data_IF_931196653015
#
_entry.id   IF_931196653015
#
_cell.length_a   1.000
_cell.length_b   1.000
_cell.length_c   1.000
_cell.angle_alpha   90.00
_cell.angle_beta   90.00
_cell.angle_gamma   90.00
#
_symmetry.space_group_name_H-M   'P 1'
#
loop_
_entity.id
_entity.type
_entity.pdbx_description
1 polymer ?
#
# COMPACT_ATOMS: atom_id res chain seq x y z
N UNK A 1 5.97 18.27 -1.02
CA UNK A 1 6.63 16.71 -0.92
C UNK A 1 5.82 15.72 -1.30
N UNK A 2 5.73 15.40 -2.23
CA UNK A 2 4.77 14.33 -3.11
C UNK A 2 5.57 12.88 -2.38
N UNK A 3 4.55 12.50 -1.33
CA UNK A 3 4.10 10.93 -1.17
C UNK A 3 3.92 9.87 -2.48
N UNK A 4 4.66 9.25 -2.62
CA UNK A 4 4.48 8.24 -4.07
C UNK A 4 3.95 7.26 -3.48
N UNK A 5 2.53 6.75 -3.64
CA UNK A 5 1.43 5.90 -3.71
C UNK A 5 1.23 5.26 -5.36
N UNK A 6 1.55 4.11 -4.76
CA UNK A 6 0.68 3.15 -5.76
C UNK A 6 -0.37 2.00 -5.63
N UNK A 7 -0.30 1.65 -6.55
CA UNK A 7 -1.79 0.56 -6.58
C UNK A 7 -1.95 -0.57 -5.84
N UNK A 8 -2.68 -0.76 -4.56
CA UNK A 8 -2.24 -2.16 -4.18
C UNK A 8 -2.68 -3.66 -4.77
N UNK A 9 -2.25 -4.30 -5.15
CA UNK A 9 -2.66 -5.69 -5.92
C UNK A 9 -3.92 -6.20 -5.29
N UNK A 10 -4.04 -6.28 -4.11
CA UNK A 10 -4.76 -6.99 -3.79
C UNK A 10 -6.39 -6.36 -3.82
N UNK A 11 -6.48 -5.14 -3.31
CA UNK A 11 -7.88 -4.29 -3.29
C UNK A 11 -7.87 -2.72 -4.50
N UNK A 12 -6.76 -2.66 -4.93
CA UNK A 12 -6.68 -1.87 -6.11
C UNK A 12 -6.01 -0.50 -5.51
N UNK A 13 -6.63 -0.38 -3.68
CA UNK A 13 -6.33 1.02 -3.26
C UNK A 13 -5.43 1.94 -3.04
N UNK A 14 -4.69 3.23 -3.01
CA UNK A 14 -3.58 3.86 -3.25
C UNK A 14 -3.15 3.43 -1.95
N UNK A 15 -1.70 2.73 -1.39
CA UNK A 15 -0.84 2.12 -0.94
C UNK A 15 0.42 3.27 -1.42
N UNK A 16 0.66 3.75 0.29
CA UNK A 16 1.98 4.94 0.05
C UNK A 16 2.83 4.33 -0.01
N UNK A 17 3.63 4.53 -0.59
CA UNK A 17 5.39 3.72 -0.70
C UNK A 17 6.58 4.18 0.72
N UNK A 18 5.81 5.72 0.96
CA UNK A 18 6.91 6.31 2.29
C UNK A 18 6.06 6.01 3.26
N UNK A 19 6.78 5.58 4.15
CA UNK A 19 5.94 5.01 5.74
C UNK A 19 4.90 3.83 5.52
N UNK A 20 5.11 3.42 4.87
CA UNK A 20 3.96 1.94 4.77
C UNK A 20 4.69 0.98 4.94
N UNK A 21 4.48 0.19 5.85
CA UNK A 21 5.12 -1.45 6.60
C UNK A 21 4.95 -2.53 5.95
N UNK A 22 3.55 -1.87 5.20
CA UNK A 22 2.80 -3.50 4.55
C UNK A 22 2.94 -2.97 2.94
N UNK A 23 3.94 -2.50 2.64
CA UNK A 23 4.55 -2.91 0.68
C UNK A 23 4.48 -4.07 0.36
N UNK A 24 4.20 -4.04 -1.08
CA UNK A 24 2.96 -3.14 -1.95
C UNK A 24 1.48 -3.08 -1.71
N UNK A 25 1.48 -3.68 -0.37
CA UNK A 25 -0.05 -3.50 0.15
C UNK A 25 -0.10 -2.38 0.68
N UNK A 26 -1.77 -1.68 0.93
CA UNK A 26 -2.20 -0.35 1.08
C UNK A 26 -2.29 -0.61 2.80
N UNK A 27 -2.41 -2.13 3.36
CA UNK A 27 -2.66 -2.44 5.08
C UNK A 27 -2.58 -3.78 5.03
N UNK A 28 -2.06 -4.43 6.73
CA UNK A 28 -1.86 -5.62 7.06
C UNK A 28 -2.92 -6.22 6.79
N UNK A 29 -4.57 -5.80 6.54
CA UNK A 29 -5.03 -6.60 5.95
C UNK A 29 -5.24 -7.37 4.66
N UNK A 30 -4.93 -6.46 3.73
CA UNK A 30 -4.49 -6.90 2.50
C UNK A 30 -3.06 -7.01 2.46
N UNK A 31 -2.37 -7.58 2.96
CA UNK A 31 -1.10 -8.20 3.29
C UNK A 31 -1.09 -10.17 3.40
N UNK A 32 -2.71 -10.07 4.75
CA UNK A 32 -2.47 -11.15 5.34
C UNK A 32 -3.62 -12.27 4.56
N UNK A 33 -4.30 -12.04 3.53
CA UNK A 33 -5.15 -12.46 2.68
C UNK A 33 -4.57 -12.91 1.16
#
# INVERSE_FOLDING_TARGET
MQQRTFPCPRCGKPATWENNEFRPFCSERCKMI
#
